data_IF_091979714215
#
_entry.id   IF_091979714215
#
_cell.length_a   1.000
_cell.length_b   1.000
_cell.length_c   1.000
_cell.angle_alpha   90.00
_cell.angle_beta   90.00
_cell.angle_gamma   90.00
#
_symmetry.space_group_name_H-M   'P 1'
#
loop_
_entity.id
_entity.type
_entity.pdbx_description
1 polymer ?
#
# COMPACT_ATOMS: atom_id res chain seq x y z
N UNK A 1 26.80 40.50 -8.78
CA UNK A 1 27.21 41.22 -7.20
C UNK A 1 27.42 40.39 -6.30
N UNK A 2 27.77 40.50 -5.10
CA UNK A 2 28.21 39.15 -3.78
C UNK A 2 26.70 39.21 -3.19
N UNK A 3 26.35 37.77 -2.77
CA UNK A 3 25.28 37.73 -1.95
C UNK A 3 25.49 36.47 -0.67
N UNK A 4 24.64 36.98 0.10
CA UNK A 4 24.86 36.03 1.12
C UNK A 4 23.37 35.32 1.23
N UNK A 5 23.69 34.57 1.12
CA UNK A 5 23.19 32.78 1.63
C UNK A 5 22.48 32.53 3.50
N UNK A 6 21.10 32.72 3.90
CA UNK A 6 20.97 32.44 4.75
C UNK A 6 20.24 31.26 5.04
N UNK A 7 19.92 30.15 5.84
CA UNK A 7 18.72 29.14 6.55
C UNK A 7 18.38 29.72 7.76
N UNK A 8 17.20 30.53 7.97
CA UNK A 8 16.06 30.87 9.06
C UNK A 8 15.78 29.56 9.43
N UNK A 9 15.69 29.03 10.55
CA UNK A 9 15.07 28.10 10.92
C UNK A 9 14.47 28.46 12.42
N UNK A 10 13.35 28.08 12.38
CA UNK A 10 12.08 28.82 13.28
C UNK A 10 11.36 27.16 14.02
N UNK A 11 11.30 27.58 15.32
CA UNK A 11 10.94 26.63 16.27
C UNK A 11 9.97 27.02 17.42
N UNK A 12 8.92 26.94 17.54
CA UNK A 12 7.94 27.22 18.39
C UNK A 12 6.36 26.95 18.41
N UNK A 13 5.47 27.36 19.36
CA UNK A 13 3.97 27.40 19.24
C UNK A 13 3.31 27.63 17.73
N UNK A 14 2.90 26.82 17.08
CA UNK A 14 2.02 27.50 15.77
C UNK A 14 0.72 28.34 16.09
N UNK A 15 1.10 29.54 15.35
CA UNK A 15 0.02 30.55 15.46
C UNK A 15 -0.19 31.55 14.24
N UNK A 16 -1.84 31.61 13.84
CA UNK A 16 -2.14 32.19 12.09
C UNK A 16 -0.97 33.30 12.38
N UNK A 17 -0.89 33.67 11.39
CA UNK A 17 -0.31 34.91 10.77
C UNK A 17 1.44 35.09 11.15
N UNK A 18 2.02 33.57 11.36
CA UNK A 18 3.45 33.61 11.42
C UNK A 18 4.37 33.76 10.02
N UNK A 19 3.96 32.90 9.30
CA UNK A 19 4.58 33.11 7.99
C UNK A 19 5.01 34.51 7.55
N UNK A 20 3.22 34.86 6.98
CA UNK A 20 3.18 36.20 6.74
C UNK A 20 3.90 36.92 7.25
N UNK A 21 4.04 37.30 8.62
CA UNK A 21 4.29 38.27 9.05
C UNK A 21 5.98 38.03 9.08
N UNK A 22 6.64 36.78 8.76
CA UNK A 22 8.81 36.81 8.73
C UNK A 22 8.91 36.97 7.28
N UNK A 23 7.94 36.42 6.56
CA UNK A 23 8.16 36.94 5.05
C UNK A 23 8.29 38.23 4.53
N UNK A 24 6.49 39.18 5.49
CA UNK A 24 7.15 40.78 5.27
C UNK A 24 8.31 41.22 5.48
N UNK A 25 9.06 41.03 6.43
CA UNK A 25 9.96 41.42 6.73
C UNK A 25 11.06 40.73 5.65
N UNK A 26 11.06 39.52 5.34
CA UNK A 26 12.05 39.15 3.92
C UNK A 26 11.93 40.17 2.97
N UNK A 27 10.94 40.30 2.59
CA UNK A 27 9.79 41.19 1.45
C UNK A 27 10.89 42.73 1.46
N UNK A 28 10.54 43.78 2.34
CA UNK A 28 11.13 44.53 2.63
C UNK A 28 12.63 44.85 2.70
N UNK A 29 13.42 43.97 2.66
CA UNK A 29 14.45 43.95 2.43
C UNK A 29 14.84 43.36 0.82
N UNK A 30 13.77 43.02 0.10
CA UNK A 30 14.25 42.53 -1.23
C UNK A 30 15.17 41.17 -0.89
N UNK A 31 14.60 40.28 -0.66
CA UNK A 31 15.30 38.64 0.17
C UNK A 31 14.80 38.41 -0.59
N UNK A 32 15.22 37.54 -1.54
CA UNK A 32 14.81 36.17 -2.34
C UNK A 32 15.05 34.80 -1.55
N UNK A 33 13.62 34.14 -1.55
CA UNK A 33 13.40 32.52 -1.12
C UNK A 33 14.07 31.95 -1.91
N UNK A 34 14.85 30.87 -1.68
CA UNK A 34 15.63 29.88 -2.62
C UNK A 34 14.52 28.87 -2.08
N UNK A 35 14.41 28.36 -0.74
CA UNK A 35 13.55 27.09 -0.61
C UNK A 35 12.79 27.57 0.75
N UNK A 36 11.64 26.96 0.93
CA UNK A 36 10.75 27.12 1.99
C UNK A 36 10.28 25.79 2.25
N UNK A 37 10.13 25.20 3.61
CA UNK A 37 9.59 24.45 4.27
C UNK A 37 8.84 24.07 5.59
N UNK A 38 7.76 24.03 6.12
CA UNK A 38 6.85 24.19 7.04
C UNK A 38 6.57 22.98 7.42
N UNK A 39 6.64 22.24 8.74
CA UNK A 39 5.85 21.57 9.60
C UNK A 39 5.20 21.47 11.14
N UNK A 40 3.93 20.79 11.35
CA UNK A 40 3.26 21.02 12.01
C UNK A 40 3.05 20.20 13.22
N UNK A 41 4.11 19.93 13.85
CA UNK A 41 4.03 18.35 15.23
C UNK A 41 3.47 18.66 16.22
N UNK A 42 2.35 18.46 16.48
CA UNK A 42 1.50 18.26 18.00
C UNK A 42 1.62 19.81 18.40
N UNK A 43 1.23 20.84 17.65
CA UNK A 43 1.10 22.25 17.93
C UNK A 43 2.47 23.26 17.79
N UNK A 44 3.40 22.45 18.28
CA UNK A 44 4.86 22.90 17.93
C UNK A 44 5.22 23.41 16.19
N UNK A 45 5.55 24.28 15.53
CA UNK A 45 5.87 25.09 14.50
C UNK A 45 7.16 24.55 13.95
N UNK A 46 7.68 24.36 12.72
CA UNK A 46 9.39 24.04 12.00
C UNK A 46 9.18 24.63 11.13
N UNK A 47 9.43 25.86 11.02
CA UNK A 47 9.69 26.70 9.47
C UNK A 47 11.18 26.54 8.89
N UNK A 48 11.34 26.71 8.30
CA UNK A 48 12.61 26.65 7.29
C UNK A 48 12.57 28.04 6.46
N UNK A 49 12.95 28.68 6.27
CA UNK A 49 13.48 29.67 5.01
C UNK A 49 14.83 29.50 4.67
N UNK A 50 15.56 29.20 3.18
CA UNK A 50 16.28 29.97 3.09
C UNK A 50 16.28 30.45 2.07
N UNK A 51 17.17 31.46 1.98
CA UNK A 51 17.02 33.10 1.25
C UNK A 51 18.28 33.68 0.76
N UNK A 52 18.45 34.24 -0.35
CA UNK A 52 19.59 34.84 -0.38
C UNK A 52 19.53 36.59 -0.34
N UNK A 53 20.15 37.22 -0.11
CA UNK A 53 20.50 38.72 0.22
C UNK A 53 21.93 39.50 -0.60
N UNK A 54 21.23 40.25 -1.06
CA UNK A 54 22.68 41.02 -1.51
C UNK A 54 23.85 41.12 -0.37
N UNK A 55 24.54 41.42 -0.54
CA UNK A 55 25.93 41.66 0.86
C UNK A 55 25.71 43.12 1.00
N UNK A 56 26.22 43.47 2.28
CA UNK A 56 26.27 44.59 2.89
C UNK A 56 25.17 45.39 4.03
N UNK A 57 24.86 46.20 4.40
CA UNK A 57 24.37 46.88 5.19
C UNK A 57 22.62 46.28 5.73
N UNK A 58 22.02 45.78 4.48
CA UNK A 58 21.33 45.18 4.28
C UNK A 58 21.02 43.45 5.06
N UNK A 59 21.84 42.86 4.99
CA UNK A 59 22.29 41.82 5.43
C UNK A 59 22.15 41.34 6.78
N UNK A 60 22.70 42.24 7.43
CA UNK A 60 22.96 42.07 9.24
C UNK A 60 21.18 43.11 9.67
N UNK A 61 20.88 43.81 8.93
CA UNK A 61 19.43 44.81 9.35
C UNK A 61 18.36 43.49 8.89
N UNK A 62 18.00 42.93 8.05
CA UNK A 62 17.26 41.79 8.01
C UNK A 62 17.15 40.51 8.64
N UNK A 63 18.65 40.25 9.24
CA UNK A 63 18.78 39.28 10.46
C UNK A 63 18.01 39.82 11.75
N UNK A 64 18.84 40.78 11.99
CA UNK A 64 17.99 41.29 13.14
C UNK A 64 16.41 41.97 13.35
N UNK A 65 15.95 42.04 12.35
CA UNK A 65 14.80 42.37 12.24
C UNK A 65 13.62 41.10 12.54
N UNK A 66 14.07 40.40 11.60
CA UNK A 66 13.89 38.79 12.14
C UNK A 66 13.54 38.01 12.98
N UNK A 67 14.82 38.56 13.82
CA UNK A 67 14.96 37.83 14.90
C UNK A 67 13.89 38.93 16.08
N UNK A 68 14.09 40.28 16.04
CA UNK A 68 13.25 41.12 16.36
C UNK A 68 11.66 40.37 16.70
N UNK A 69 11.23 40.58 15.33
CA UNK A 69 9.83 39.43 15.12
C UNK A 69 9.58 38.47 15.68
N UNK A 70 10.60 37.21 15.34
CA UNK A 70 10.69 35.88 16.33
C UNK A 70 10.20 36.26 17.68
N UNK A 71 10.98 37.03 18.63
CA UNK A 71 10.61 37.22 19.86
C UNK A 71 9.17 37.82 20.32
N UNK A 72 8.79 39.32 19.45
CA UNK A 72 7.38 39.60 19.17
C UNK A 72 6.36 38.21 19.10
N UNK A 73 6.56 36.68 18.63
CA UNK A 73 6.03 36.47 18.41
C UNK A 73 5.80 35.02 18.60
N UNK A 74 6.78 34.93 20.05
CA UNK A 74 6.75 34.33 21.10
C UNK A 74 7.82 32.91 20.42
N UNK A 75 8.36 33.06 19.38
CA UNK A 75 9.35 31.84 18.52
C UNK A 75 10.67 32.25 18.50
N UNK A 76 11.41 30.53 18.52
CA UNK A 76 12.73 30.44 18.08
C UNK A 76 13.52 31.27 17.08
N UNK A 77 14.45 32.00 16.73
CA UNK A 77 14.87 32.34 15.22
C UNK A 77 16.48 31.79 15.49
N UNK A 78 16.94 30.74 14.76
CA UNK A 78 17.95 30.44 14.40
C UNK A 78 18.27 30.72 12.95
N UNK A 79 19.86 31.32 13.06
CA UNK A 79 20.22 31.63 11.09
C UNK A 79 21.45 30.71 11.65
N UNK A 80 21.67 30.44 10.25
CA UNK A 80 22.76 29.69 9.45
C UNK A 80 23.39 29.96 8.17
N UNK A 81 24.35 30.70 8.39
CA UNK A 81 25.09 31.42 6.60
C UNK A 81 25.20 29.93 6.34
N UNK A 82 24.78 29.83 4.65
CA UNK A 82 25.02 29.17 4.20
C UNK A 82 26.32 29.51 2.60
N UNK A 83 27.54 28.63 2.46
CA UNK A 83 28.23 29.07 1.43
C UNK A 83 27.41 28.71 -0.23
N UNK A 84 28.22 29.51 -1.29
CA UNK A 84 27.50 29.39 -2.52
C UNK A 84 27.82 28.16 -2.77
N UNK A 85 28.80 27.28 -2.13
CA UNK A 85 29.72 26.11 -2.93
C UNK A 85 28.30 24.92 -2.11
N UNK A 86 27.95 25.25 -0.59
CA UNK A 86 26.87 24.56 -0.36
C UNK A 86 25.95 24.73 -0.26
N UNK A 87 25.15 25.51 -0.79
CA UNK A 87 24.16 25.51 -1.71
C UNK A 87 23.77 24.98 -2.99
N UNK A 88 24.79 24.62 -3.46
CA UNK A 88 25.65 24.43 -4.99
C UNK A 88 25.78 23.09 -4.72
N UNK A 89 25.86 22.20 -3.85
CA UNK A 89 26.21 20.84 -3.50
C UNK A 89 24.48 20.48 -3.11
N UNK A 90 24.06 21.20 -2.60
CA UNK A 90 22.12 21.08 -2.14
C UNK A 90 21.49 20.70 -3.32
N UNK A 91 21.81 21.73 -4.24
CA UNK A 91 21.10 21.92 -5.37
C UNK A 91 21.10 20.83 -6.23
N UNK A 92 22.44 20.42 -6.74
CA UNK A 92 22.98 19.21 -7.57
C UNK A 92 22.64 17.70 -6.61
N UNK A 93 22.22 17.73 -5.44
CA UNK A 93 21.26 16.79 -4.90
C UNK A 93 19.98 16.22 -4.87
N UNK A 94 19.50 17.37 -5.26
CA UNK A 94 18.08 17.59 -6.07
C UNK A 94 17.96 16.19 -7.15
N UNK A 95 17.23 15.23 -6.67
CA UNK A 95 16.96 13.84 -7.42
C UNK A 95 17.72 12.52 -7.24
N UNK A 96 18.26 12.59 -5.90
CA UNK A 96 18.33 10.80 -5.05
C UNK A 96 17.38 10.03 -4.70
N UNK A 97 17.24 9.20 -5.39
CA UNK A 97 16.27 8.04 -5.51
C UNK A 97 15.25 8.19 -4.01
N UNK A 98 14.01 8.32 -4.07
CA UNK A 98 13.07 8.25 -3.13
C UNK A 98 12.53 7.11 -2.71
N UNK A 99 12.17 6.56 -1.63
CA UNK A 99 11.39 5.65 -1.51
C UNK A 99 10.86 5.29 -0.18
N UNK A 100 9.89 4.90 -0.19
CA UNK A 100 8.79 5.05 0.43
C UNK A 100 8.28 3.50 1.59
N UNK A 101 9.03 3.34 2.97
CA UNK A 101 9.13 2.51 3.53
C UNK A 101 7.58 2.73 4.64
N UNK A 102 6.71 1.86 4.50
CA UNK A 102 5.09 1.76 4.98
C UNK A 102 5.52 0.55 6.18
N UNK A 103 5.42 1.22 7.57
CA UNK A 103 4.97 -0.26 8.73
C UNK A 103 3.40 0.06 9.07
N UNK A 104 2.97 -1.61 8.81
CA UNK A 104 1.55 -1.66 9.37
C UNK A 104 1.52 -3.04 10.23
N UNK A 105 -0.18 -2.78 11.01
CA UNK A 105 -0.13 -3.87 12.17
C UNK A 105 -0.87 -3.53 12.84
N UNK A 106 -1.91 -3.94 14.20
CA UNK A 106 -2.83 -4.07 14.55
C UNK A 106 -2.04 -2.61 15.89
N UNK A 107 -0.77 -2.63 16.08
CA UNK A 107 -0.71 -1.20 16.92
C UNK A 107 1.39 -1.16 16.21
N UNK A 108 1.66 -0.03 16.71
CA UNK A 108 3.27 0.19 16.51
C UNK A 108 3.70 -0.18 17.35
N UNK A 109 4.76 -0.83 17.51
CA UNK A 109 5.53 -0.89 18.92
C UNK A 109 6.96 -0.13 18.46
N UNK A 110 7.60 0.30 19.56
CA UNK A 110 8.97 1.45 19.89
C UNK A 110 9.91 0.69 18.92
N UNK A 111 9.84 -1.32 18.95
CA UNK A 111 10.98 -1.68 18.86
C UNK A 111 10.98 -2.80 17.41
N UNK A 112 9.61 -2.31 16.44
CA UNK A 112 9.26 -2.68 15.08
C UNK A 112 9.89 -1.31 14.40
N UNK A 113 9.50 0.11 14.99
CA UNK A 113 10.42 1.44 14.04
C UNK A 113 11.62 1.37 14.50
N UNK A 114 12.18 0.84 15.52
CA UNK A 114 13.68 1.09 16.10
C UNK A 114 14.33 0.01 15.23
N UNK A 115 14.20 -1.45 14.17
CA UNK A 115 14.88 -1.97 13.55
C UNK A 115 14.42 -1.65 12.42
N UNK A 116 13.22 -1.56 12.07
CA UNK A 116 13.32 -0.53 10.61
C UNK A 116 14.36 0.72 10.40
N UNK A 117 14.20 1.74 11.60
CA UNK A 117 15.23 3.02 11.27
C UNK A 117 16.68 2.42 11.19
N UNK A 118 16.72 1.42 12.61
CA UNK A 118 18.59 0.79 11.93
C UNK A 118 18.96 0.52 10.85
N UNK A 119 17.72 -0.58 9.73
CA UNK A 119 18.43 -0.86 8.67
C UNK A 119 18.60 0.24 7.59
N UNK A 120 17.55 1.16 7.60
CA UNK A 120 17.81 2.93 6.97
C UNK A 120 19.18 3.57 6.84
N UNK A 121 19.31 3.15 8.63
CA UNK A 121 20.70 4.17 9.03
C UNK A 121 21.78 3.59 8.36
N UNK A 122 22.31 2.03 8.79
CA UNK A 122 23.41 0.77 8.14
C UNK A 122 23.38 1.22 6.85
N UNK A 123 22.62 1.78 5.96
CA UNK A 123 22.85 1.82 4.43
C UNK A 123 23.02 3.59 4.24
N UNK A 124 23.15 3.83 5.37
CA UNK A 124 23.64 5.47 4.92
C UNK A 124 22.18 6.36 4.47
N UNK A 125 21.15 5.74 4.37
CA UNK A 125 20.04 6.47 4.01
C UNK A 125 19.10 7.42 4.70
N UNK A 126 19.10 8.76 4.57
CA UNK A 126 17.99 9.31 5.08
C UNK A 126 16.89 9.49 5.43
N UNK A 127 15.94 9.57 6.33
CA UNK A 127 14.65 9.75 6.87
C UNK A 127 14.16 11.22 6.15
N UNK A 128 13.77 11.83 5.31
CA UNK A 128 13.11 13.01 5.12
C UNK A 128 11.61 13.35 6.23
N UNK A 129 10.74 12.33 5.86
CA UNK A 129 9.53 12.50 6.78
C UNK A 129 9.25 11.01 7.24
N UNK A 130 8.29 11.31 8.42
CA UNK A 130 7.51 10.35 9.00
C UNK A 130 6.04 11.00 9.26
N UNK A 131 5.12 9.80 8.89
CA UNK A 131 3.71 10.27 8.48
C UNK A 131 2.91 9.16 9.08
N UNK A 132 1.92 9.21 9.81
CA UNK A 132 1.17 8.31 10.85
C UNK A 132 0.09 8.34 9.56
N UNK A 133 -0.61 7.54 8.73
CA UNK A 133 -1.26 7.16 8.16
C UNK A 133 -3.03 6.38 8.65
N UNK A 134 -3.12 6.30 9.70
CA UNK A 134 -3.95 5.78 10.55
C UNK A 134 -4.42 6.77 11.43
N UNK A 135 -5.75 6.83 11.82
CA UNK A 135 -6.54 7.57 12.95
C UNK A 135 -5.74 7.27 14.38
N UNK A 136 -6.04 8.13 15.60
CA UNK A 136 -5.27 8.39 16.64
C UNK A 136 -6.16 7.20 17.16
N UNK A 137 -5.33 6.33 18.12
CA UNK A 137 -6.24 5.47 18.39
C UNK A 137 -6.39 5.53 20.16
N UNK A 138 -7.67 5.31 20.87
CA UNK A 138 -8.06 6.00 21.76
C UNK A 138 -7.21 4.82 23.24
N UNK A 139 -6.92 5.50 23.69
CA UNK A 139 -6.33 4.84 25.26
C UNK A 139 -7.84 4.23 26.05
N UNK A 140 -8.80 4.97 25.69
CA UNK A 140 -10.23 4.42 26.94
C UNK A 140 -11.02 3.54 26.11
N UNK A 141 -11.30 3.74 24.62
CA UNK A 141 -12.42 2.86 24.05
C UNK A 141 -11.20 2.09 22.84
N UNK A 142 -11.57 0.88 23.22
CA UNK A 142 -11.22 -0.31 22.34
C UNK A 142 -11.87 -0.38 21.52
N UNK A 143 -10.77 -0.40 19.93
CA UNK A 143 -11.27 -0.70 18.39
C UNK A 143 -11.61 -2.01 18.52
N UNK A 144 -12.27 -2.90 17.79
CA UNK A 144 -12.93 -3.77 17.63
C UNK A 144 -12.29 -4.38 16.41
N UNK A 145 -11.56 -3.32 15.62
CA UNK A 145 -10.30 -3.39 14.52
C UNK A 145 -8.99 -2.75 14.04
N UNK A 146 -8.11 -2.66 15.31
CA UNK A 146 -7.22 -2.10 15.59
C UNK A 146 -6.42 -1.58 14.64
N UNK A 147 -6.14 -0.91 13.93
CA UNK A 147 -4.94 -0.33 12.58
C UNK A 147 -4.15 0.59 12.82
N UNK A 148 -2.82 0.47 12.72
CA UNK A 148 -1.56 1.29 13.33
C UNK A 148 -1.01 1.00 12.23
N UNK A 149 -0.81 2.64 10.88
CA UNK A 149 0.85 2.78 10.03
C UNK A 149 0.92 4.25 10.14
N UNK A 150 2.47 3.88 10.26
CA UNK A 150 3.33 4.91 9.73
C UNK A 150 3.71 4.53 8.51
N UNK A 151 4.21 5.79 7.98
CA UNK A 151 5.09 6.16 6.44
C UNK A 151 6.33 6.77 6.62
N UNK A 152 7.45 6.42 6.51
CA UNK A 152 8.34 6.80 6.04
C UNK A 152 9.00 7.41 4.76
N UNK A 153 9.28 8.68 4.45
CA UNK A 153 9.76 8.82 3.32
C UNK A 153 11.41 8.89 3.33
N UNK A 154 12.16 8.11 2.81
CA UNK A 154 13.85 7.77 2.98
C UNK A 154 14.15 8.43 1.64
N UNK A 155 15.46 8.74 1.44
CA UNK A 155 15.77 9.47 0.03
C UNK A 155 17.75 8.94 0.44
N UNK A 156 18.04 9.10 -0.54
CA UNK A 156 19.56 8.03 -0.61
C UNK A 156 19.70 6.67 -1.98
N UNK A 157 20.97 6.57 -2.07
CA UNK A 157 21.18 5.43 -3.16
C UNK A 157 21.20 4.29 -2.30
N UNK A 158 20.76 3.06 -3.46
CA UNK A 158 20.01 1.96 -2.60
C UNK A 158 21.27 1.05 -3.83
N UNK A 159 22.20 0.39 -3.18
CA UNK A 159 23.33 -0.35 -4.41
C UNK A 159 22.23 -1.81 -4.79
N UNK A 160 21.70 -2.81 -3.49
CA UNK A 160 20.83 -3.71 -3.68
C UNK A 160 20.02 -3.77 -3.16
N UNK A 161 18.52 -3.66 -3.75
CA UNK A 161 16.73 -3.52 -3.31
C UNK A 161 16.76 -4.53 -2.51
N UNK A 162 17.55 -6.04 -3.05
CA UNK A 162 17.05 -7.05 -3.01
C UNK A 162 17.52 -7.44 -1.00
N UNK A 163 18.63 -7.13 -0.59
CA UNK A 163 18.91 -6.94 0.50
C UNK A 163 18.14 -6.40 1.66
N UNK A 164 17.52 -5.00 1.06
CA UNK A 164 16.75 -4.87 1.81
C UNK A 164 15.46 -5.24 2.04
N UNK A 165 15.10 -5.67 0.79
CA UNK A 165 13.58 -5.98 1.14
C UNK A 165 13.65 -7.63 1.72
N UNK A 166 14.95 -8.11 1.97
CA UNK A 166 14.76 -9.73 2.86
C UNK A 166 15.20 -9.31 4.26
N UNK A 167 16.06 -7.83 4.65
CA UNK A 167 15.82 -7.56 6.12
C UNK A 167 14.58 -7.34 6.27
N UNK A 168 14.14 -6.49 5.88
CA UNK A 168 12.51 -5.99 6.16
C UNK A 168 11.55 -7.04 5.96
N UNK A 169 11.55 -8.08 4.98
CA UNK A 169 10.76 -9.48 5.51
C UNK A 169 11.12 -10.26 6.71
N UNK A 170 12.60 -10.04 7.13
CA UNK A 170 12.95 -10.65 8.76
C UNK A 170 12.52 -9.95 9.47
N UNK A 171 12.05 -8.52 9.28
CA UNK A 171 11.10 -8.38 10.80
C UNK A 171 10.27 -8.27 10.82
N UNK A 172 9.44 -8.21 9.84
CA UNK A 172 8.30 -8.62 9.66
C UNK A 172 7.55 -10.11 10.25
N UNK A 173 8.72 -10.89 10.14
CA UNK A 173 8.08 -12.55 10.43
C UNK A 173 8.95 -12.40 12.01
N UNK A 174 9.74 -11.65 12.76
CA UNK A 174 9.80 -12.02 14.06
C UNK A 174 8.75 -10.73 14.92
N UNK A 175 8.73 -9.78 14.73
CA UNK A 175 7.92 -8.32 15.15
C UNK A 175 6.35 -8.70 15.02
N UNK A 176 6.15 -9.51 14.13
CA UNK A 176 4.49 -9.23 13.89
C UNK A 176 3.80 -8.21 13.43
N UNK A 177 4.70 -7.51 12.18
CA UNK A 177 4.27 -6.09 11.45
C UNK A 177 4.32 -6.08 9.99
N UNK A 178 3.72 -5.99 9.22
CA UNK A 178 4.04 -5.34 7.91
C UNK A 178 4.74 -4.34 7.55
N UNK A 179 6.03 -4.84 6.70
CA UNK A 179 6.60 -3.49 6.24
C UNK A 179 6.85 -4.05 4.74
N UNK A 180 6.22 -2.59 3.94
CA UNK A 180 6.45 -2.54 2.73
C UNK A 180 7.46 -1.56 1.83
N UNK A 181 8.31 -2.17 1.29
CA UNK A 181 9.19 -1.19 0.81
C UNK A 181 8.73 -0.82 -1.06
N UNK A 182 8.69 0.16 -0.75
CA UNK A 182 8.20 0.97 -2.40
C UNK A 182 9.05 2.06 -2.91
N UNK A 183 9.71 2.34 -4.10
CA UNK A 183 9.97 3.49 -5.18
C UNK A 183 9.13 4.87 -4.65
N UNK A 184 9.24 5.54 -4.58
CA UNK A 184 8.07 6.88 -4.06
C UNK A 184 8.13 7.58 -6.32
N UNK A 185 8.09 6.69 -6.60
CA UNK A 185 7.66 7.08 -8.62
C UNK A 185 6.09 7.63 -8.77
N UNK A 186 6.12 7.94 -9.41
CA UNK A 186 4.95 8.51 -10.41
C UNK A 186 3.73 7.12 -10.47
N UNK A 187 4.02 5.99 -10.62
CA UNK A 187 3.27 5.12 -10.35
C UNK A 187 2.06 4.62 -8.98
N UNK A 188 3.37 4.97 -8.22
CA UNK A 188 3.31 4.50 -6.77
C UNK A 188 1.58 5.47 -6.34
N UNK A 189 1.09 6.65 -7.08
CA UNK A 189 0.90 7.33 -6.56
C UNK A 189 -1.03 7.10 -8.03
N UNK A 190 -0.17 6.85 -9.06
CA UNK A 190 -1.10 6.72 -10.09
C UNK A 190 -1.69 5.54 -10.56
N UNK A 191 -1.80 4.48 -9.36
CA UNK A 191 -2.10 3.33 -9.97
C UNK A 191 -3.80 3.21 -10.46
N UNK A 192 -4.55 2.06 -11.31
CA UNK A 192 -5.65 2.42 -11.60
C UNK A 192 -6.83 1.09 -11.67
N UNK A 193 -5.55 -0.13 -11.68
CA UNK A 193 -6.69 -0.99 -11.54
C UNK A 193 -5.87 -1.99 -10.23
N UNK A 194 -7.16 -2.73 -10.12
CA UNK A 194 -7.16 -3.77 -9.02
C UNK A 194 -7.57 -4.76 -9.08
N UNK A 195 -6.65 -6.47 -9.29
CA UNK A 195 -7.06 -6.92 -9.37
C UNK A 195 -6.81 -8.06 -8.25
N UNK A 196 -7.97 -8.71 -7.65
CA UNK A 196 -8.20 -9.44 -6.40
C UNK A 196 -8.12 -10.83 -6.77
N UNK A 197 -7.60 -12.14 -6.28
CA UNK A 197 -8.05 -13.65 -6.25
C UNK A 197 -9.21 -13.24 -5.10
N UNK A 198 -10.21 -14.45 -4.95
CA UNK A 198 -11.54 -14.62 -4.44
C UNK A 198 -11.03 -15.54 -3.31
N UNK A 199 -10.61 -16.46 -4.19
CA UNK A 199 -10.34 -17.88 -2.15
C UNK A 199 -9.79 -16.96 -1.65
N UNK A 200 -9.44 -18.11 -0.41
CA UNK A 200 -8.54 -17.23 0.75
C UNK A 200 -7.94 -15.60 0.76
N UNK A 201 -8.79 -14.91 -0.51
CA UNK A 201 -8.00 -13.40 -0.38
C UNK A 201 -9.44 -12.33 0.02
N UNK A 202 -10.48 -12.87 -1.01
CA UNK A 202 -11.63 -11.38 -1.37
C UNK A 202 -12.78 -12.19 0.16
N UNK A 203 -12.42 -13.93 0.32
CA UNK A 203 -13.27 -14.33 0.86
C UNK A 203 -12.25 -15.30 1.82
N UNK A 204 -12.54 -15.73 3.42
CA UNK A 204 -11.80 -16.52 3.98
C UNK A 204 -11.81 -17.84 4.06
N UNK A 205 -12.42 -18.29 2.49
CA UNK A 205 -12.42 -19.89 2.87
C UNK A 205 -12.52 -20.60 1.30
N UNK A 206 -11.89 -21.65 0.93
CA UNK A 206 -11.93 -22.52 -0.58
C UNK A 206 -13.08 -23.00 -0.69
N UNK A 207 -14.06 -22.41 -1.81
CA UNK A 207 -15.04 -22.46 -2.15
C UNK A 207 -14.99 -24.17 -2.70
N UNK A 208 -14.20 -24.47 -3.30
CA UNK A 208 -14.37 -25.90 -3.63
C UNK A 208 -14.21 -26.94 -2.24
N UNK A 209 -13.81 -26.49 -1.66
CA UNK A 209 -13.91 -27.70 -0.72
C UNK A 209 -14.66 -27.36 0.09
N UNK A 210 -15.48 -26.56 0.48
CA UNK A 210 -16.76 -26.11 1.22
C UNK A 210 -17.98 -27.16 0.33
N UNK A 211 -18.23 -27.09 -1.46
CA UNK A 211 -18.75 -27.99 -2.09
C UNK A 211 -18.70 -29.38 -1.50
N UNK A 212 -17.38 -29.67 -1.34
CA UNK A 212 -16.87 -31.40 -1.35
C UNK A 212 -17.44 -31.51 -0.09
N UNK A 213 -17.46 -30.75 0.77
CA UNK A 213 -18.10 -30.96 2.15
C UNK A 213 -19.27 -31.69 2.07
N UNK A 214 -20.35 -30.53 1.17
CA UNK A 214 -21.51 -31.02 1.40
C UNK A 214 -22.27 -31.52 0.28
N UNK A 215 -21.31 -32.17 -0.69
CA UNK A 215 -21.24 -33.45 -1.25
C UNK A 215 -21.09 -34.79 -0.86
N UNK A 216 -20.54 -34.44 0.48
CA UNK A 216 -19.83 -35.81 1.30
C UNK A 216 -18.52 -36.30 0.39
N UNK A 217 -18.08 -35.72 -0.49
CA UNK A 217 -16.28 -36.02 -0.98
C UNK A 217 -15.36 -35.12 -0.56
N UNK A 218 -15.25 -34.35 0.27
CA UNK A 218 -14.65 -33.79 1.27
C UNK A 218 -12.98 -34.28 1.53
N UNK A 219 -13.13 -35.41 1.61
CA UNK A 219 -11.88 -35.80 2.11
C UNK A 219 -11.13 -37.13 0.46
N UNK A 220 -11.73 -36.96 -0.35
CA UNK A 220 -11.21 -37.21 -1.84
C UNK A 220 -10.91 -35.47 -2.28
N UNK A 221 -11.36 -34.65 -2.48
CA UNK A 221 -11.32 -33.88 -2.92
C UNK A 221 -9.78 -33.09 -2.30
N UNK A 222 -9.58 -32.98 -1.11
CA UNK A 222 -8.35 -32.57 -0.47
C UNK A 222 -7.27 -33.83 -0.49
N UNK A 223 -7.31 -35.56 -1.37
CA UNK A 223 -6.22 -35.98 -1.59
C UNK A 223 -5.93 -35.42 -3.15
N UNK A 224 -6.72 -34.96 -3.37
CA UNK A 224 -6.53 -34.59 -5.17
C UNK A 224 -5.26 -33.32 -4.84
N UNK A 225 -6.35 -32.18 -3.91
CA UNK A 225 -5.46 -31.06 -3.35
C UNK A 225 -4.17 -31.21 -3.13
N UNK A 226 -3.82 -32.18 -2.11
CA UNK A 226 -2.76 -32.45 -1.65
C UNK A 226 -1.32 -32.88 -2.30
N UNK A 227 -1.83 -33.87 -3.66
CA UNK A 227 -1.02 -34.39 -4.61
C UNK A 227 -0.93 -33.33 -5.48
N UNK A 228 -1.67 -32.79 -6.07
CA UNK A 228 -1.31 -31.34 -6.74
C UNK A 228 -0.72 -30.70 -6.25
N UNK A 229 -0.62 -30.11 -4.60
CA UNK A 229 0.32 -29.08 -4.12
C UNK A 229 2.06 -29.92 -3.88
N UNK A 230 1.76 -30.97 -3.73
CA UNK A 230 3.16 -32.08 -3.90
C UNK A 230 3.46 -32.22 -5.00
N UNK A 231 2.95 -31.63 -6.52
CA UNK A 231 2.87 -31.79 -7.95
C UNK A 231 3.32 -32.89 -8.63
N UNK A 232 2.20 -33.80 -8.01
CA UNK A 232 1.84 -35.23 -8.86
C UNK A 232 1.14 -35.01 -9.74
N UNK A 233 0.49 -34.65 -9.68
CA UNK A 233 -0.58 -33.90 -10.90
C UNK A 233 -0.76 -32.55 -11.17
N UNK A 234 -0.75 -32.08 -12.01
CA UNK A 234 -1.20 -30.34 -12.85
C UNK A 234 -1.60 -29.96 -12.09
N UNK A 235 -2.15 -28.27 -12.55
CA UNK A 235 -3.71 -27.91 -11.88
C UNK A 235 -4.66 -27.85 -12.54
N UNK A 236 -4.73 -28.39 -13.95
CA UNK A 236 -5.57 -28.32 -14.69
C UNK A 236 -6.35 -30.34 -14.70
N UNK A 237 -5.47 -30.93 -14.22
CA UNK A 237 -5.58 -32.03 -14.08
C UNK A 237 -6.41 -32.07 -12.63
N UNK A 238 -5.91 -31.74 -11.49
CA UNK A 238 -6.26 -31.80 -10.13
C UNK A 238 -7.80 -30.40 -10.25
N UNK A 239 -8.22 -30.01 -11.06
CA UNK A 239 -8.92 -29.41 -11.15
C UNK A 239 -10.04 -30.24 -11.92
N UNK A 240 -10.38 -30.83 -12.85
CA UNK A 240 -10.85 -31.88 -14.27
C UNK A 240 -10.91 -33.29 -12.89
N UNK A 241 -10.33 -33.02 -12.13
CA UNK A 241 -10.68 -34.65 -11.03
C UNK A 241 -11.44 -34.02 -9.81
N UNK A 242 -11.42 -32.98 -9.20
CA UNK A 242 -12.22 -32.29 -8.06
C UNK A 242 -13.87 -32.46 -8.56
N UNK A 243 -13.47 -31.57 -10.05
CA UNK A 243 -14.93 -31.25 -10.78
C UNK A 243 -15.74 -32.42 -10.76
N UNK A 244 -15.04 -33.67 -10.90
CA UNK A 244 -15.82 -35.25 -11.36
C UNK A 244 -16.75 -34.98 -10.07
N UNK A 245 -15.88 -35.02 -8.43
CA UNK A 245 -16.47 -35.40 -7.65
C UNK A 245 -17.45 -34.40 -7.09
N UNK A 246 -17.72 -33.73 -8.01
CA UNK A 246 -19.03 -32.82 -7.13
C UNK A 246 -20.39 -32.70 -8.20
N UNK A 247 -20.11 -34.14 -9.61
CA UNK A 247 -21.46 -34.15 -10.31
C UNK A 247 -22.44 -34.68 -9.32
N UNK A 248 -23.73 -33.63 -10.01
CA UNK A 248 -25.04 -34.19 -9.40
C UNK A 248 -25.24 -33.20 -8.22
N UNK A 249 -24.60 -32.20 -7.57
CA UNK A 249 -24.44 -31.23 -6.59
C UNK A 249 -25.88 -30.18 -7.44
N UNK A 250 -26.90 -30.00 -6.19
CA UNK A 250 -27.83 -29.34 -6.74
C UNK A 250 -27.26 -27.83 -6.98
N UNK A 251 -27.88 -26.69 -7.44
CA UNK A 251 -27.72 -25.38 -7.64
C UNK A 251 -28.28 -24.90 -6.40
N UNK A 252 -29.16 -25.08 -5.72
CA UNK A 252 -29.10 -24.93 -5.06
C UNK A 252 -28.26 -24.57 -3.50
N UNK A 253 -27.32 -25.76 -3.55
CA UNK A 253 -26.35 -25.72 -2.65
C UNK A 253 -25.48 -24.53 -2.84
N UNK A 254 -25.10 -24.56 -4.21
CA UNK A 254 -24.25 -23.52 -4.48
C UNK A 254 -25.06 -21.38 -4.07
N UNK A 255 -26.43 -21.36 -4.09
CA UNK A 255 -26.34 -20.12 -3.94
C UNK A 255 -26.48 -20.03 -2.15
N UNK A 256 -27.01 -21.60 -1.51
CA UNK A 256 -26.58 -21.07 0.17
C UNK A 256 -25.22 -21.07 0.21
N UNK A 257 -23.83 -21.82 -0.13
CA UNK A 257 -22.81 -21.24 -0.09
C UNK A 257 -22.55 -20.09 -0.14
N UNK A 258 -23.44 -19.29 -1.42
CA UNK A 258 -22.80 -18.06 -1.87
C UNK A 258 -23.51 -17.14 -0.76
N UNK A 259 -24.64 -17.33 -0.33
CA UNK A 259 -25.24 -16.12 0.53
C UNK A 259 -24.44 -16.70 2.02
N UNK A 260 -23.30 -17.46 2.62
CA UNK A 260 -23.15 -17.75 3.85
C UNK A 260 -21.35 -17.26 3.74
N UNK A 261 -20.90 -16.99 2.45
CA UNK A 261 -19.26 -16.54 2.20
C UNK A 261 -18.74 -15.60 3.06
N UNK A 262 -17.66 -16.44 3.92
CA UNK A 262 -17.32 -15.54 5.07
C UNK A 262 -16.12 -14.24 4.25
N UNK A 263 -16.51 -13.20 3.70
CA UNK A 263 -16.28 -11.76 3.21
C UNK A 263 -14.73 -11.43 4.30
N UNK A 264 -13.92 -11.46 3.28
CA UNK A 264 -12.38 -11.46 4.24
C UNK A 264 -12.68 -9.70 4.81
N UNK A 265 -12.06 -9.48 6.15
CA UNK A 265 -12.37 -7.78 6.95
C UNK A 265 -11.55 -7.06 6.29
N UNK A 266 -12.50 -5.72 6.00
CA UNK A 266 -11.93 -4.58 5.25
C UNK A 266 -12.36 -4.73 3.62
N UNK A 267 -12.72 -5.60 3.05
CA UNK A 267 -12.74 -5.83 1.83
C UNK A 267 -13.92 -4.86 1.12
N UNK A 268 -15.07 -4.63 1.92
CA UNK A 268 -15.83 -3.64 1.30
C UNK A 268 -15.24 -2.15 1.82
N UNK A 269 -14.47 -2.21 2.51
CA UNK A 269 -13.96 -0.69 2.99
C UNK A 269 -12.84 -0.44 1.66
N UNK A 270 -12.34 -0.90 1.54
CA UNK A 270 -10.92 -1.21 0.22
C UNK A 270 -11.92 -0.51 -1.12
N UNK A 271 -12.92 -1.70 -1.51
CA UNK A 271 -13.73 -1.68 -2.70
C UNK A 271 -14.12 -0.21 -2.70
N UNK A 272 -14.96 0.11 -1.98
CA UNK A 272 -15.92 1.12 -1.65
C UNK A 272 -14.87 2.52 -2.06
N UNK A 273 -13.38 2.47 -1.24
CA UNK A 273 -12.58 3.73 -1.73
C UNK A 273 -11.99 3.76 -2.80
N UNK A 274 -11.87 2.28 -3.58
CA UNK A 274 -10.93 2.19 -4.36
C UNK A 274 -11.94 2.68 -5.20
N UNK A 275 -13.32 2.60 -5.44
CA UNK A 275 -14.12 3.13 -6.11
C UNK A 275 -14.72 4.29 -6.52
N UNK A 276 -14.25 5.01 -5.31
CA UNK A 276 -14.53 6.53 -4.68
C UNK A 276 -13.48 7.45 -5.62
N UNK A 277 -12.24 6.80 -5.50
CA UNK A 277 -10.66 7.23 -6.25
C UNK A 277 -10.65 6.92 -8.10
N UNK A 278 -11.64 6.83 -8.02
CA UNK A 278 -11.68 6.21 -9.77
C UNK A 278 -10.75 5.14 -10.05
N UNK A 279 -10.74 4.13 -9.26
CA UNK A 279 -9.83 2.66 -9.48
C UNK A 279 -11.29 1.63 -10.30
N UNK A 280 -10.56 0.59 -11.11
CA UNK A 280 -11.20 -0.67 -11.75
C UNK A 280 -10.75 -1.52 -10.81
N UNK A 281 -11.43 -2.03 -10.53
CA UNK A 281 -11.75 -3.72 -9.77
C UNK A 281 -11.90 -5.11 -10.51
N UNK A 282 -11.02 -5.93 -10.53
CA UNK A 282 -11.64 -7.40 -10.84
C UNK A 282 -11.67 -8.62 -10.11
N UNK A 283 -12.03 -9.55 -10.18
CA UNK A 283 -11.60 -10.70 -9.41
C UNK A 283 -11.08 -11.63 -10.69
N UNK A 284 -9.51 -12.14 -10.57
CA UNK A 284 -9.36 -13.18 -11.00
C UNK A 284 -8.94 -14.44 -10.36
N UNK A 285 -9.89 -15.66 -10.49
CA UNK A 285 -9.58 -16.44 -9.44
C UNK A 285 -9.81 -17.96 -10.76
N UNK A 286 -9.45 -18.96 -9.70
CA UNK A 286 -9.63 -20.11 -10.05
C UNK A 286 -10.86 -21.16 -9.36
N UNK A 287 -11.40 -20.60 -8.51
CA UNK A 287 -12.33 -20.57 -8.31
C UNK A 287 -14.07 -20.76 -9.49
N UNK A 288 -14.82 -20.19 -9.05
CA UNK A 288 -15.77 -20.02 -9.87
C UNK A 288 -16.42 -19.22 -10.12
N UNK A 289 -16.91 -18.34 -11.30
CA UNK A 289 -18.04 -17.62 -11.62
C UNK A 289 -19.11 -17.16 -11.13
N UNK A 290 -19.66 -18.20 -10.60
CA UNK A 290 -20.69 -18.40 -9.80
C UNK A 290 -20.70 -17.44 -8.54
N UNK A 291 -19.81 -17.19 -7.68
CA UNK A 291 -19.37 -17.05 -6.81
C UNK A 291 -18.54 -15.82 -6.92
N UNK A 292 -17.99 -15.38 -8.15
CA UNK A 292 -17.30 -14.80 -8.52
C UNK A 292 -18.62 -13.53 -8.54
N UNK A 293 -19.61 -14.02 -9.51
CA UNK A 293 -20.64 -12.88 -9.49
C UNK A 293 -21.27 -12.58 -8.44
N UNK A 294 -21.66 -13.32 -7.43
CA UNK A 294 -21.77 -12.80 -6.44
C UNK A 294 -21.21 -12.09 -5.15
N UNK A 295 -19.98 -12.45 -5.35
CA UNK A 295 -19.02 -11.33 -4.61
C UNK A 295 -19.09 -9.46 -5.84
N UNK A 296 -19.02 -9.80 -7.00
CA UNK A 296 -19.43 -9.07 -7.68
C UNK A 296 -20.73 -7.97 -7.30
N UNK A 297 -21.63 -8.53 -7.52
CA UNK A 297 -23.34 -7.62 -6.97
C UNK A 297 -23.00 -7.13 -5.33
N UNK A 298 -22.44 -7.96 -4.59
CA UNK A 298 -21.97 -7.86 -3.00
C UNK A 298 -21.21 -6.59 -2.78
N UNK A 299 -20.23 -6.67 -3.74
CA UNK A 299 -18.69 -5.80 -3.26
C UNK A 299 -18.82 -4.38 -4.14
N UNK A 300 -19.77 -4.63 -5.47
CA UNK A 300 -19.59 -3.57 -6.22
C UNK A 300 -18.77 -3.40 -7.59
N UNK A 301 -17.82 -4.83 -7.09
CA UNK A 301 -16.53 -5.30 -8.24
C UNK A 301 -16.78 -5.09 -9.94
N UNK A 302 -15.84 -4.47 -10.68
CA UNK A 302 -15.74 -4.34 -12.11
C UNK A 302 -16.27 -5.37 -12.90
N UNK A 303 -15.12 -6.17 -12.58
CA UNK A 303 -15.42 -7.40 -13.73
C UNK A 303 -14.85 -8.85 -13.13
N UNK A 304 -15.28 -9.90 -13.83
CA UNK A 304 -15.49 -11.18 -12.94
C UNK A 304 -14.52 -11.76 -14.00
N UNK A 305 -13.39 -12.50 -13.80
CA UNK A 305 -12.96 -14.00 -14.57
C UNK A 305 -12.34 -14.98 -13.73
N UNK A 306 -13.25 -15.93 -13.94
CA UNK A 306 -12.87 -17.24 -13.36
C UNK A 306 -14.13 -17.99 -13.93
N UNK A 307 -13.17 -19.90 -13.54
CA UNK A 307 -14.01 -20.74 -13.76
C UNK A 307 -15.36 -21.23 -14.17
N UNK A 308 -15.96 -21.10 -15.07
CA UNK A 308 -17.25 -21.62 -14.98
C UNK A 308 -17.89 -22.87 -15.12
N UNK A 309 -18.87 -23.36 -14.20
CA UNK A 309 -18.95 -24.22 -13.57
C UNK A 309 -20.62 -24.83 -14.60
N UNK A 310 -20.38 -26.41 -15.29
CA UNK A 310 -21.72 -26.77 -15.99
C UNK A 310 -22.68 -27.09 -15.85
N UNK A 311 -23.90 -26.46 -15.73
CA UNK A 311 -24.77 -26.63 -14.89
C UNK A 311 -26.35 -27.66 -15.76
N UNK A 312 -26.77 -28.30 -15.68
CA UNK A 312 -28.02 -28.92 -16.35
C UNK A 312 -29.29 -29.60 -15.72
N UNK A 313 -30.08 -29.51 -15.99
CA UNK A 313 -31.54 -29.10 -14.89
C UNK A 313 -31.11 -29.22 -13.46
N UNK A 314 -30.51 -27.99 -13.21
CA UNK A 314 -30.40 -27.88 -11.61
C UNK A 314 -29.75 -28.28 -11.02
N UNK A 315 -28.43 -28.98 -11.30
CA UNK A 315 -27.55 -29.77 -11.04
C UNK A 315 -26.25 -29.63 -11.96
N UNK A 316 -25.14 -30.04 -10.91
CA UNK A 316 -23.58 -29.74 -11.37
C UNK A 316 -23.27 -31.21 -12.63
N UNK A 317 -22.96 -31.15 -13.53
CA UNK A 317 -22.68 -32.12 -14.62
C UNK A 317 -21.04 -33.08 -14.12
N UNK A 318 -20.58 -32.01 -13.13
CA UNK A 318 -18.96 -32.13 -13.16
C UNK A 318 -17.89 -31.82 -14.20
N UNK A 319 -18.68 -30.91 -15.33
CA UNK A 319 -18.10 -30.49 -16.61
C UNK A 319 -18.06 -28.86 -15.67
N UNK A 320 -16.80 -28.30 -16.63
CA UNK A 320 -16.86 -27.26 -16.62
C UNK A 320 -17.02 -26.04 -18.36
N UNK A 321 -17.14 -25.40 -18.93
CA UNK A 321 -17.43 -24.17 -19.98
C UNK A 321 -15.99 -23.42 -20.26
N UNK A 322 -15.24 -23.21 -20.87
CA UNK A 322 -14.41 -22.57 -21.44
C UNK A 322 -13.31 -22.95 -21.08
N UNK A 323 -11.72 -22.15 -20.94
CA UNK A 323 -10.44 -22.73 -20.73
C UNK A 323 -10.52 -22.57 -18.68
N UNK A 324 -10.04 -23.59 -18.79
CA UNK A 324 -9.28 -23.36 -17.22
C UNK A 324 -8.70 -21.95 -16.91
N UNK A 325 -9.31 -21.33 -15.73
CA UNK A 325 -8.42 -20.31 -14.90
C UNK A 325 -7.60 -20.54 -14.46
N UNK A 326 -6.00 -20.79 -14.64
CA UNK A 326 -4.99 -21.39 -14.18
C UNK A 326 -4.29 -19.88 -13.79
N UNK A 327 -2.94 -19.82 -12.77
CA UNK A 327 -1.83 -18.59 -12.53
C UNK A 327 -1.41 -17.93 -13.31
N UNK A 328 -1.51 -18.73 -14.89
CA UNK A 328 -0.77 -17.87 -16.04
C UNK A 328 -1.79 -17.44 -16.57
N UNK A 329 -3.30 -18.19 -16.87
CA UNK A 329 -4.39 -17.29 -17.39
C UNK A 329 -4.90 -15.69 -16.38
N UNK A 330 -4.37 -15.87 -14.73
CA UNK A 330 -4.76 -14.93 -14.11
C UNK A 330 -3.74 -13.28 -14.80
N UNK A 331 -2.60 -13.91 -14.95
CA UNK A 331 -1.77 -13.39 -15.08
C UNK A 331 -1.97 -12.48 -17.04
N UNK A 332 -2.92 -13.30 -17.85
CA UNK A 332 -2.72 -12.80 -18.98
C UNK A 332 -4.37 -12.36 -18.98
N UNK A 333 -5.23 -12.64 -17.96
CA UNK A 333 -6.41 -11.47 -17.82
C UNK A 333 -5.92 -9.90 -17.08
N UNK A 334 -5.18 -10.25 -15.88
CA UNK A 334 -4.63 -8.74 -15.81
C UNK A 334 -4.26 -8.05 -16.98
N UNK A 335 -3.39 -8.65 -17.84
CA UNK A 335 -2.91 -7.63 -18.99
C UNK A 335 -3.91 -7.38 -20.01
N UNK A 336 -4.75 -8.19 -20.52
CA UNK A 336 -5.70 -8.14 -21.11
C UNK A 336 -6.78 -6.75 -20.23
N UNK A 337 -6.58 -6.76 -19.57
CA UNK A 337 -7.76 -6.03 -18.67
C UNK A 337 -6.90 -4.29 -18.64
N UNK A 338 -5.93 -4.53 -18.13
CA UNK A 338 -4.83 -3.25 -18.36
C UNK A 338 -5.00 -2.77 -20.04
N UNK A 339 -4.21 -3.50 -20.90
CA UNK A 339 -4.60 -3.14 -22.31
C UNK A 339 -5.89 -2.48 -22.75
N UNK A 340 -7.13 -3.44 -22.29
CA UNK A 340 -8.35 -2.68 -23.28
C UNK A 340 -8.77 -1.75 -22.57
N UNK A 341 -8.33 -1.32 -21.11
CA UNK A 341 -8.20 0.34 -20.49
C UNK A 341 -7.36 1.33 -20.48
N UNK A 342 -6.32 0.86 -21.34
CA UNK A 342 -5.03 1.91 -21.71
C UNK A 342 -4.49 1.98 -20.55
N UNK A 343 -4.16 1.33 -19.73
CA UNK A 343 -3.86 1.48 -18.49
C UNK A 343 -2.61 0.64 -18.33
N UNK A 344 -1.34 1.30 -17.91
CA UNK A 344 0.21 1.04 -17.98
C UNK A 344 0.14 -0.38 -17.15
N UNK A 345 0.69 -1.34 -17.43
CA UNK A 345 0.76 -2.31 -16.18
C UNK A 345 1.23 -1.90 -14.94
N UNK A 346 2.49 -1.00 -14.77
CA UNK A 346 2.86 -0.19 -13.75
C UNK A 346 1.91 0.12 -12.72
N UNK A 347 0.87 0.58 -13.77
CA UNK A 347 -0.26 1.49 -13.01
C UNK A 347 -1.59 0.39 -12.04
N UNK A 348 -0.95 -1.39 -12.37
CA UNK A 348 -2.02 -2.06 -12.08
C UNK A 348 -1.56 -2.58 -10.47
N UNK A 349 -2.33 -3.05 -9.53
CA UNK A 349 -2.04 -4.20 -8.78
C UNK A 349 -2.61 -5.10 -8.66
N UNK A 350 -2.02 -6.56 -8.01
CA UNK A 350 -2.54 -7.49 -7.81
C UNK A 350 -2.56 -8.09 -6.23
N UNK A 351 -3.12 -8.62 -6.04
CA UNK A 351 -3.69 -9.26 -4.55
C UNK A 351 -4.09 -10.33 -4.29
N UNK A 352 -3.21 -11.60 -3.71
CA UNK A 352 -3.45 -12.88 -3.50
C UNK A 352 -2.53 -13.60 -3.00
N UNK A 353 -3.33 -14.68 -2.42
CA UNK A 353 -2.72 -15.78 -0.90
C UNK A 353 -1.65 -16.74 -1.66
N UNK A 354 -1.90 -17.35 -2.69
CA UNK A 354 -1.57 -18.41 -3.25
C UNK A 354 -0.16 -18.32 -4.15
N UNK A 355 0.32 -19.73 -4.70
CA UNK A 355 1.34 -19.59 -5.42
C UNK A 355 0.91 -20.03 -6.86
N UNK A 356 -0.37 -20.14 -7.11
CA UNK A 356 -0.99 -19.52 -8.59
C UNK A 356 -1.58 -17.98 -8.70
N UNK A 357 -0.93 -17.54 -7.77
CA UNK A 357 -1.48 -15.74 -7.91
C UNK A 357 -0.12 -15.60 -8.20
N UNK A 358 1.38 -16.20 -8.21
CA UNK A 358 2.36 -15.44 -8.31
C UNK A 358 2.90 -14.90 -9.77
N UNK A 359 2.30 -15.42 -10.66
CA UNK A 359 2.30 -14.79 -12.02
C UNK A 359 1.63 -13.57 -11.83
N UNK A 360 0.42 -13.09 -11.86
CA UNK A 360 -0.08 -12.10 -11.74
C UNK A 360 0.85 -11.46 -10.73
N UNK A 361 1.00 -11.87 -9.18
CA UNK A 361 1.43 -10.69 -8.47
C UNK A 361 3.09 -9.84 -9.42
N UNK A 362 3.56 -10.94 -9.93
CA UNK A 362 4.90 -10.82 -10.17
C UNK A 362 4.65 -9.65 -11.80
N UNK A 363 3.32 -9.64 -12.33
CA UNK A 363 3.37 -9.00 -13.72
C UNK A 363 2.59 -7.67 -13.26
N UNK A 364 2.17 -7.64 -12.15
CA UNK A 364 1.09 -6.46 -11.63
C UNK A 364 2.57 -5.17 -11.46
N UNK A 365 2.07 -3.66 -10.79
CA UNK A 365 3.06 -3.05 -11.16
C UNK A 365 3.22 -2.87 -9.37
N UNK A 366 2.09 -3.32 -8.66
CA UNK A 366 2.50 -3.73 -7.22
C UNK A 366 1.53 -5.10 -6.90
N UNK A 367 2.43 -5.86 -7.06
CA UNK A 367 1.88 -7.07 -6.45
C UNK A 367 1.65 -7.41 -5.11
N UNK A 368 0.81 -7.43 -3.99
CA UNK A 368 0.64 -7.89 -2.48
C UNK A 368 -0.08 -9.78 -2.12
N UNK A 369 1.33 -9.90 -1.44
CA UNK A 369 0.54 -11.39 -1.18
C UNK A 369 -0.19 -10.91 0.41
N UNK A 370 -1.09 -11.75 0.35
CA UNK A 370 -2.30 -11.70 1.49
C UNK A 370 -2.82 -12.36 2.13
N UNK A 371 -2.02 -12.68 3.98
CA UNK A 371 -1.85 -13.46 4.35
C UNK A 371 -1.36 -14.85 4.06
N UNK A 372 -0.46 -14.70 3.43
CA UNK A 372 -0.29 -15.53 2.27
C UNK A 372 1.12 -16.39 2.85
N UNK A 373 0.97 -17.79 2.63
CA UNK A 373 2.23 -18.43 2.79
C UNK A 373 3.64 -18.36 2.55
N UNK A 374 4.69 -18.87 3.47
CA UNK A 374 6.42 -17.97 3.05
C UNK A 374 6.35 -17.88 1.81
N UNK A 375 6.44 -19.11 1.16
CA UNK A 375 6.96 -19.50 -0.05
C UNK A 375 6.24 -17.96 -0.86
N UNK A 376 5.03 -17.33 -0.94
CA UNK A 376 4.60 -16.66 -1.62
C UNK A 376 5.20 -15.07 -1.22
N UNK A 377 4.75 -15.20 -0.05
CA UNK A 377 5.78 -13.85 0.69
C UNK A 377 7.20 -13.58 0.32
N UNK A 378 7.66 -14.72 -0.08
CA UNK A 378 9.30 -14.61 -0.35
C UNK A 378 9.60 -14.16 -1.66
N UNK A 379 8.43 -14.24 -2.55
CA UNK A 379 8.53 -13.19 -4.18
C UNK A 379 7.65 -12.83 -4.51
N UNK A 380 6.67 -12.13 -3.64
CA UNK A 380 5.90 -10.68 -3.99
C UNK A 380 6.32 -9.51 -3.58
N UNK A 381 5.70 -8.75 -4.17
CA UNK A 381 6.63 -7.13 -3.53
C UNK A 381 6.58 -6.62 -2.40
N UNK A 382 5.26 -7.08 -1.58
CA UNK A 382 4.84 -6.74 -0.10
C UNK A 382 3.74 -7.66 0.13
N UNK A 383 3.55 -7.91 1.35
CA UNK A 383 2.92 -8.84 2.07
C UNK A 383 2.18 -8.23 3.00
N UNK A 384 1.00 -8.22 3.21
CA UNK A 384 -0.01 -8.11 4.57
C UNK A 384 -0.38 -9.53 5.23
N UNK A 385 -0.14 -9.30 6.21
CA UNK A 385 -0.42 -10.74 7.46
C UNK A 385 -1.00 -10.20 8.67
N UNK A 386 -1.01 -9.43 8.94
CA UNK A 386 -1.38 -8.31 10.16
C UNK A 386 -2.75 -7.95 10.59
N UNK A 387 -3.02 -7.27 9.56
CA UNK A 387 -4.63 -6.51 9.18
C UNK A 387 -5.62 -6.94 8.06
N UNK A 388 -6.73 -6.27 8.09
CA UNK A 388 -7.62 -7.02 6.89
C UNK A 388 -7.24 -6.35 5.24
N UNK A 389 -7.81 -6.58 4.23
CA UNK A 389 -7.64 -6.36 2.83
C UNK A 389 -7.51 -4.81 2.98
N UNK A 390 -8.65 -4.23 3.72
CA UNK A 390 -8.20 -2.78 3.63
C UNK A 390 -6.84 -2.09 4.02
N UNK A 391 -5.97 -2.82 4.21
CA UNK A 391 -4.16 -2.49 4.75
C UNK A 391 -3.46 -2.03 3.19
N UNK A 392 -4.12 -2.85 1.99
CA UNK A 392 -3.89 -2.55 0.61
C UNK A 392 -3.95 -0.70 0.33
N UNK A 393 -4.98 0.28 1.16
CA UNK A 393 -5.16 1.33 1.11
C UNK A 393 -3.57 2.25 1.99
N UNK A 394 -3.01 1.88 2.85
CA UNK A 394 -2.26 2.59 3.43
C UNK A 394 -0.77 1.74 2.66
N UNK A 395 -0.42 1.34 1.54
CA UNK A 395 0.31 0.53 0.91
C UNK A 395 0.40 1.94 -0.14
N UNK A 396 -0.96 2.24 -0.63
CA UNK A 396 -1.02 3.35 -1.67
C UNK A 396 -0.64 4.88 -0.81
N UNK A 397 -0.54 4.76 0.41
CA UNK A 397 -0.85 6.17 1.19
C UNK A 397 -1.31 6.66 1.32
N UNK A 398 -2.95 6.15 1.01
CA UNK A 398 -4.16 6.46 1.21
C UNK A 398 -3.78 7.18 3.28
N UNK A 399 -4.59 7.93 3.95
CA UNK A 399 -4.67 8.29 4.99
C UNK A 399 -6.35 8.09 5.46
N UNK A 400 -6.12 7.78 6.65
CA UNK A 400 -7.71 7.53 7.08
C UNK A 400 -8.66 8.51 6.97
N UNK A 401 -8.11 9.66 7.10
CA UNK A 401 -8.74 11.46 6.94
C UNK A 401 -9.24 11.24 5.52
N UNK A 402 -8.99 10.43 5.03
CA UNK A 402 -9.26 10.45 3.03
C UNK A 402 -10.22 9.45 3.06
N UNK A 403 -9.68 8.07 3.51
CA UNK A 403 -10.32 7.16 2.90
C UNK A 403 -12.07 7.28 4.11
N UNK A 404 -12.15 8.22 5.23
CA UNK A 404 -13.19 7.39 5.78
C UNK A 404 -14.12 9.37 6.09
N UNK A 405 -13.86 9.71 5.01
CA UNK A 405 -14.77 11.03 4.13
C UNK A 405 -15.77 10.24 3.55
N UNK A 406 -15.79 9.13 3.28
CA UNK A 406 -16.65 7.78 2.58
C UNK A 406 -17.95 7.24 3.99
N UNK A 407 -17.39 7.61 5.02
CA UNK A 407 -18.53 6.99 6.17
C UNK A 407 -19.48 7.91 6.69
#
# INVERSE_FOLDING_TARGET
>A
MATDIFLLNISGQDRPGLTSSLTSVLAAYDAKVLDIGQANIHDTLSLGIMFEIKQGKKSSAVLKDLLFKAYELGIKAKFKPISLEDYEKWVNQQGKDRYIVTILGEKLAAEQISEVTKIISDKSLNIDSIKRLTGRVSLVKKEEYPRASIQMSIRGEIGDKTDFTQKFMEISRELDADIAFQEDNIFRRNRRLVCFDMDSTLIQTEVIDELAELAGVGEQVKAITESAMQGEIDFNESFKQRMQLLKGLSETVLQEVAERLPITKGAKRLIDTLHYYGFKTAILSGGFTYFGHYLQKKLDIDYVFANQLEIKDGALTGGYLGDIVDGNKKAEYLQLLADEMGIDISQTIAVGDGANDLQMLNLAGLGIAFHAKPKVKDNAQSSISSIGLDGVLYLLGYHDRQIDLLS
#
